data_IF_378507056503
#
_entry.id   IF_378507056503
#
_cell.length_a   1.000
_cell.length_b   1.000
_cell.length_c   1.000
_cell.angle_alpha   90.00
_cell.angle_beta   90.00
_cell.angle_gamma   90.00
#
_symmetry.space_group_name_H-M   'P 1'
#
loop_
_entity.id
_entity.type
_entity.pdbx_description
1 polymer ?
#
# COMPACT_ATOMS: atom_id res chain seq x y z
N UNK A 1 32.73 5.99 8.39
CA UNK A 1 33.28 6.14 6.58
C UNK A 1 32.26 5.46 5.82
N UNK A 2 31.41 5.81 5.21
CA UNK A 2 30.27 5.56 4.45
C UNK A 2 30.64 5.43 3.36
N UNK A 3 30.94 3.63 2.94
CA UNK A 3 31.68 3.36 1.48
C UNK A 3 30.65 3.73 0.11
N UNK A 4 31.04 4.04 -0.90
CA UNK A 4 30.23 4.80 -2.03
C UNK A 4 29.25 3.38 -2.21
N UNK A 5 29.31 1.92 -2.24
CA UNK A 5 28.18 0.80 -2.05
C UNK A 5 26.94 1.11 -1.30
N UNK A 6 26.76 2.04 0.10
CA UNK A 6 25.74 1.95 0.90
C UNK A 6 25.18 3.43 0.25
N UNK A 7 25.80 3.94 -0.64
CA UNK A 7 24.62 5.49 -1.10
C UNK A 7 24.09 4.88 -2.25
N UNK A 8 24.59 3.94 -2.87
CA UNK A 8 24.23 3.24 -4.11
C UNK A 8 22.74 2.66 -3.94
N UNK A 9 22.72 1.63 -2.60
CA UNK A 9 22.23 0.91 -1.89
C UNK A 9 20.24 2.02 -1.27
N UNK A 10 21.10 3.09 -0.41
CA UNK A 10 19.91 4.15 -0.19
C UNK A 10 19.38 4.57 -1.34
N UNK A 11 19.85 4.89 -2.35
CA UNK A 11 19.28 5.65 -3.79
C UNK A 11 18.76 4.44 -4.37
N UNK A 12 18.86 3.12 -4.35
CA UNK A 12 17.74 2.06 -5.28
C UNK A 12 16.60 2.15 -4.19
N UNK A 13 16.49 1.86 -2.79
CA UNK A 13 15.73 1.92 -1.84
C UNK A 13 14.68 3.30 -2.16
N UNK A 14 15.22 4.56 -2.10
CA UNK A 14 14.58 5.17 -2.70
C UNK A 14 13.81 5.33 -3.67
N UNK A 15 14.62 5.42 -4.63
CA UNK A 15 14.16 5.21 -5.89
C UNK A 15 12.57 3.92 -5.85
N UNK A 16 12.99 2.89 -5.40
CA UNK A 16 11.93 2.01 -5.26
C UNK A 16 10.96 2.15 -4.51
N UNK A 17 10.83 2.97 -3.03
CA UNK A 17 10.23 3.38 -2.48
C UNK A 17 9.05 4.19 -3.03
N UNK A 18 9.39 5.45 -3.86
CA UNK A 18 8.55 6.30 -4.48
C UNK A 18 8.16 5.58 -5.59
N UNK A 19 8.77 4.80 -6.34
CA UNK A 19 8.00 3.95 -7.60
C UNK A 19 6.95 3.27 -6.84
N UNK A 20 6.93 2.98 -6.00
CA UNK A 20 5.82 1.80 -5.24
C UNK A 20 4.02 2.74 -5.13
N UNK A 21 4.38 4.18 -4.62
CA UNK A 21 3.88 5.40 -4.88
C UNK A 21 3.11 5.41 -6.43
N UNK A 22 3.78 5.39 -7.43
CA UNK A 22 3.29 5.21 -8.52
C UNK A 22 3.09 4.01 -9.30
N UNK A 23 2.89 3.01 -8.86
CA UNK A 23 2.63 1.87 -9.48
C UNK A 23 3.79 0.35 -8.50
N UNK A 24 3.00 0.12 -7.52
CA UNK A 24 3.29 -0.82 -6.58
C UNK A 24 4.01 -2.40 -7.11
N UNK A 25 3.22 -2.67 -8.39
CA UNK A 25 3.80 -3.44 -9.36
C UNK A 25 5.00 -4.02 -10.02
N UNK A 26 5.45 -2.34 -10.76
CA UNK A 26 6.86 -1.75 -11.32
C UNK A 26 7.79 -1.74 -9.85
N UNK A 27 7.40 -1.54 -9.09
CA UNK A 27 8.60 -1.20 -8.05
C UNK A 27 8.98 -2.22 -7.25
N UNK A 28 7.64 -3.60 -7.49
CA UNK A 28 8.71 -4.74 -7.14
C UNK A 28 9.56 -5.29 -7.89
N UNK A 29 8.89 -5.26 -9.39
CA UNK A 29 10.07 -6.03 -10.36
C UNK A 29 11.42 -5.07 -10.14
N UNK A 30 11.25 -3.79 -10.23
CA UNK A 30 12.96 -3.06 -10.06
C UNK A 30 13.33 -3.64 -8.33
N UNK A 31 12.64 -4.05 -7.21
CA UNK A 31 13.27 -4.65 -6.34
C UNK A 31 14.10 -5.48 -6.53
N UNK A 32 13.18 -6.74 -7.27
CA UNK A 32 13.53 -8.15 -7.47
C UNK A 32 14.54 -7.69 -8.40
N UNK A 33 14.75 -7.56 -9.70
CA UNK A 33 15.71 -6.91 -10.70
C UNK A 33 17.28 -6.47 -9.97
N UNK A 34 16.63 -5.54 -8.96
CA UNK A 34 18.23 -4.95 -7.83
C UNK A 34 18.83 -6.05 -7.15
N UNK A 35 17.88 -6.90 -6.70
CA UNK A 35 18.22 -8.61 -5.89
C UNK A 35 18.88 -9.34 -6.55
N UNK A 36 18.86 -9.63 -7.73
CA UNK A 36 19.01 -10.38 -9.46
C UNK A 36 20.54 -10.11 -9.40
N UNK A 37 20.84 -9.25 -9.63
CA UNK A 37 22.11 -8.25 -9.50
C UNK A 37 22.49 -8.07 -8.59
N UNK A 38 22.91 -8.70 -7.60
CA UNK A 38 23.52 -8.47 -5.77
C UNK A 38 23.39 -7.28 -6.28
N UNK A 39 22.98 -6.41 -6.34
CA UNK A 39 23.11 -4.47 -6.37
C UNK A 39 22.55 -4.50 -4.59
N UNK A 40 21.92 -5.23 -4.53
CA UNK A 40 20.80 -4.89 -2.97
C UNK A 40 20.59 -6.22 -2.65
N UNK A 41 20.75 -6.33 -1.14
CA UNK A 41 20.69 -7.88 -0.12
C UNK A 41 18.37 -7.82 -0.32
N UNK A 42 18.39 -8.84 -0.44
CA UNK A 42 16.64 -9.06 -0.72
C UNK A 42 16.34 -8.55 0.46
N UNK A 43 16.53 -9.02 1.72
CA UNK A 43 15.75 -8.40 2.88
C UNK A 43 15.69 -6.93 2.86
N UNK A 44 17.09 -5.87 2.36
CA UNK A 44 16.52 -4.43 2.05
C UNK A 44 15.52 -4.30 1.18
N UNK A 45 15.77 -5.04 0.14
CA UNK A 45 14.50 -4.87 -0.98
C UNK A 45 13.50 -5.11 -0.45
N UNK A 46 13.45 -6.02 -0.15
CA UNK A 46 11.51 -6.48 0.50
C UNK A 46 11.47 -5.32 1.52
N UNK A 47 12.17 -4.88 2.39
CA UNK A 47 11.78 -3.61 3.64
C UNK A 47 11.47 -2.82 2.85
N UNK A 48 12.19 -1.93 1.59
CA UNK A 48 12.26 -0.90 1.14
C UNK A 48 10.76 -0.78 0.39
N UNK A 49 10.13 -2.08 -0.47
CA UNK A 49 8.93 -2.38 -1.25
C UNK A 49 7.72 -2.03 0.06
N UNK A 50 7.82 -2.96 1.09
CA UNK A 50 6.82 -3.06 2.12
C UNK A 50 6.72 -1.93 3.29
N UNK A 51 7.67 -1.03 3.16
CA UNK A 51 7.38 0.09 3.50
C UNK A 51 6.57 1.07 2.93
N UNK A 52 6.90 1.01 1.40
CA UNK A 52 6.41 2.10 0.56
C UNK A 52 4.82 1.44 0.36
N UNK A 53 4.74 0.24 0.44
CA UNK A 53 3.17 0.06 0.19
C UNK A 53 2.51 0.48 1.45
N UNK A 54 3.57 0.10 2.36
CA UNK A 54 2.30 0.38 4.07
C UNK A 54 2.28 2.02 4.13
N UNK A 55 3.20 2.43 4.10
CA UNK A 55 2.87 3.89 4.20
C UNK A 55 2.07 4.97 2.69
N UNK A 56 2.21 3.71 1.47
CA UNK A 56 1.06 4.66 0.68
C UNK A 56 -0.24 4.20 1.20
N UNK A 57 -0.37 2.88 0.98
CA UNK A 57 -1.88 2.74 1.75
C UNK A 57 -2.17 3.60 2.89
N UNK A 58 -1.37 3.85 3.93
CA UNK A 58 -1.45 5.07 5.09
C UNK A 58 -1.74 6.24 4.50
N UNK A 59 -1.39 6.92 3.54
CA UNK A 59 -1.02 8.03 2.47
C UNK A 59 -2.52 8.80 1.84
N UNK A 60 -3.13 7.11 1.39
CA UNK A 60 -4.10 7.15 0.58
C UNK A 60 -5.29 7.30 1.28
N UNK A 61 -5.30 6.60 2.22
CA UNK A 61 -6.58 6.58 3.82
C UNK A 61 -6.29 8.11 4.08
N UNK A 62 -5.03 8.64 4.68
CA UNK A 62 -5.30 9.84 5.17
C UNK A 62 -5.70 10.79 4.72
N UNK A 63 -5.25 10.85 2.79
CA UNK A 63 -5.96 11.64 2.02
C UNK A 63 -7.61 11.91 1.92
N UNK A 64 -8.68 10.50 1.63
CA UNK A 64 -9.86 10.28 2.50
C UNK A 64 -10.02 10.75 3.59
N UNK A 65 -9.82 10.23 4.56
CA UNK A 65 -9.76 11.47 5.60
C UNK A 65 -9.75 12.60 6.08
N UNK A 66 -8.96 13.40 5.77
CA UNK A 66 -8.96 14.52 5.38
C UNK A 66 -10.10 14.92 4.47
N UNK A 67 -10.50 14.96 3.38
CA UNK A 67 -11.13 15.05 2.54
C UNK A 67 -12.69 15.02 2.70
N UNK A 68 -12.69 14.02 3.36
CA UNK A 68 -13.98 13.95 5.19
C UNK A 68 -14.40 14.93 5.94
N UNK A 69 -12.73 15.86 6.27
CA UNK A 69 -12.97 17.09 6.85
C UNK A 69 -13.59 18.33 6.27
N UNK A 70 -13.91 18.11 5.24
CA UNK A 70 -14.80 19.04 4.59
C UNK A 70 -16.36 19.34 4.93
N UNK A 71 -16.87 20.06 6.02
CA UNK A 71 -18.41 19.39 6.87
C UNK A 71 -19.60 20.01 5.58
N UNK A 72 -18.91 20.76 4.34
CA UNK A 72 -19.90 20.52 3.18
C UNK A 72 -20.23 19.19 2.39
N UNK A 73 -19.37 18.73 2.49
CA UNK A 73 -19.38 16.80 1.65
C UNK A 73 -20.24 15.74 2.80
N UNK A 74 -19.55 16.56 4.33
CA UNK A 74 -20.58 15.54 5.47
C UNK A 74 -22.17 15.75 5.20
N UNK A 75 -22.22 16.63 5.40
CA UNK A 75 -23.78 17.24 5.37
C UNK A 75 -24.74 16.40 4.26
N UNK A 76 -24.18 16.46 3.18
CA UNK A 76 -24.95 15.97 1.60
C UNK A 76 -25.16 14.59 1.80
N UNK A 77 -24.08 14.13 1.92
CA UNK A 77 -24.63 12.74 2.06
C UNK A 77 -24.50 11.55 3.51
N UNK A 78 -24.24 12.07 4.57
CA UNK A 78 -24.60 11.09 5.97
C UNK A 78 -26.27 10.69 5.87
N UNK A 79 -26.63 9.63 5.17
CA UNK A 79 -27.74 9.40 5.28
C UNK A 79 -27.52 7.77 6.06
N UNK A 80 -28.80 6.52 6.22
CA UNK A 80 -28.94 5.70 7.08
C UNK A 80 -28.45 4.39 5.40
N UNK A 81 -28.33 4.95 4.53
CA UNK A 81 -27.77 4.25 3.34
C UNK A 81 -26.01 3.99 3.61
N UNK A 82 -25.18 4.90 4.14
CA UNK A 82 -23.49 5.27 4.38
C UNK A 82 -23.26 4.20 5.74
N UNK A 83 -24.47 4.79 6.99
CA UNK A 83 -24.17 3.92 7.96
C UNK A 83 -23.90 2.20 7.57
N UNK A 84 -24.85 1.56 6.71
CA UNK A 84 -24.76 0.02 6.32
C UNK A 84 -23.94 -0.14 5.35
N UNK A 85 -22.84 1.25 4.66
CA UNK A 85 -22.26 0.80 3.47
C UNK A 85 -20.67 0.62 4.41
N UNK A 86 -20.84 1.37 5.37
CA UNK A 86 -19.80 1.24 6.50
C UNK A 86 -19.71 -0.05 7.08
N UNK A 87 -20.71 -0.42 7.60
CA UNK A 87 -20.84 -1.65 8.83
C UNK A 87 -20.21 -3.16 7.47
N UNK A 88 -20.80 -2.41 6.18
CA UNK A 88 -20.52 -3.77 5.04
C UNK A 88 -19.06 -3.62 4.76
N UNK A 89 -18.68 -2.45 4.50
CA UNK A 89 -16.62 -2.34 4.26
C UNK A 89 -16.21 -2.91 5.41
N UNK A 90 -16.52 -2.48 6.94
CA UNK A 90 -16.04 -2.93 8.00
C UNK A 90 -15.89 -4.28 8.32
N UNK A 91 -16.91 -5.52 8.16
CA UNK A 91 -17.42 -6.63 8.38
C UNK A 91 -16.47 -7.01 6.62
N UNK A 92 -16.31 -6.86 6.00
CA UNK A 92 -15.77 -7.51 4.44
C UNK A 92 -14.67 -6.74 4.09
N UNK A 93 -14.01 -6.01 5.13
CA UNK A 93 -12.99 -4.92 4.95
C UNK A 93 -11.53 -5.66 4.39
N UNK A 94 -11.22 -7.23 4.82
CA UNK A 94 -10.01 -8.10 4.22
C UNK A 94 -10.02 -8.10 2.95
N UNK A 95 -11.38 -8.91 2.92
CA UNK A 95 -12.01 -9.51 1.56
C UNK A 95 -11.93 -8.29 0.25
N UNK A 96 -12.26 -7.05 0.68
CA UNK A 96 -12.50 -5.83 -0.12
C UNK A 96 -11.11 -5.01 -0.27
N UNK A 97 -9.84 -5.22 0.57
CA UNK A 97 -8.59 -5.05 0.89
C UNK A 97 -7.41 -5.86 -0.15
N UNK A 98 -8.09 -7.33 -0.38
CA UNK A 98 -7.17 -8.35 -0.75
C UNK A 98 -7.96 -8.13 -2.58
N UNK A 99 -8.69 -8.18 -2.88
CA UNK A 99 -9.68 -7.86 -4.03
C UNK A 99 -9.20 -6.56 -4.45
N UNK A 100 -8.81 -5.50 -4.12
CA UNK A 100 -8.45 -4.26 -4.79
C UNK A 100 -6.58 -4.17 -5.00
N UNK A 101 -6.23 -5.03 -4.21
CA UNK A 101 -4.36 -5.13 -4.44
C UNK A 101 -4.63 -6.77 -5.44
N UNK A 102 -5.16 -7.55 -6.22
CA UNK A 102 -5.64 -8.20 -7.46
C UNK A 102 -4.98 -7.13 -8.87
N UNK A 103 -6.50 -6.22 -8.34
CA UNK A 103 -7.04 -5.30 -8.97
C UNK A 103 -6.43 -4.24 -9.29
N UNK A 104 -5.99 -4.08 -10.05
CA UNK A 104 -4.91 -1.73 -9.96
C UNK A 104 -5.92 -1.04 -10.30
N UNK A 105 -5.78 -0.10 -9.43
CA UNK A 105 -6.84 1.00 -10.18
C UNK A 105 -7.69 1.56 -8.98
N UNK A 106 -8.25 -0.22 -8.64
CA UNK A 106 -9.47 -0.05 -7.23
C UNK A 106 -9.05 0.18 -5.97
N UNK A 107 -7.41 0.49 -5.84
CA UNK A 107 -7.07 0.40 -4.26
C UNK A 107 -7.41 2.05 -4.08
N UNK A 108 -6.76 2.64 -5.20
CA UNK A 108 -6.71 3.92 -4.71
C UNK A 108 -8.59 4.41 -3.79
N UNK A 109 -9.53 4.31 -5.33
CA UNK A 109 -10.49 5.03 -4.55
C UNK A 109 -11.25 3.99 -3.50
N UNK A 110 -10.75 2.99 -3.08
CA UNK A 110 -11.49 1.82 -1.93
C UNK A 110 -10.76 2.35 -0.85
N UNK A 111 -9.61 2.91 -0.64
CA UNK A 111 -8.59 3.34 0.13
C UNK A 111 -9.23 5.09 0.57
N UNK A 112 -9.47 5.19 -0.34
CA UNK A 112 -9.87 6.95 -0.44
C UNK A 112 -11.55 6.75 0.70
N UNK A 113 -12.30 6.03 -0.21
CA UNK A 113 -13.95 5.95 0.48
C UNK A 113 -13.47 5.18 1.84
N UNK A 114 -12.35 3.92 2.34
CA UNK A 114 -12.11 3.50 3.60
C UNK A 114 -12.13 4.53 4.68
N UNK A 115 -10.93 6.05 4.20
CA UNK A 115 -10.67 7.02 5.00
C UNK A 115 -11.61 7.89 5.02
N UNK A 116 -12.60 8.18 3.91
CA UNK A 116 -13.93 8.90 4.14
C UNK A 116 -14.89 8.50 5.13
N UNK A 117 -15.04 7.42 4.99
CA UNK A 117 -15.57 6.34 6.04
C UNK A 117 -15.59 6.61 7.49
N UNK A 118 -14.41 6.89 7.56
CA UNK A 118 -13.62 6.76 9.09
C UNK A 118 -13.73 5.19 9.81
N UNK A 119 -13.45 4.02 8.54
CA UNK A 119 -13.17 2.84 8.93
C UNK A 119 -12.34 2.78 10.50
N UNK A 120 -12.43 2.34 11.57
CA UNK A 120 -11.13 2.41 12.72
C UNK A 120 -9.74 2.42 12.24
N UNK A 121 -9.03 3.45 11.77
CA UNK A 121 -7.28 2.86 11.34
C UNK A 121 -6.64 2.03 11.72
N UNK A 122 -6.76 1.56 12.87
CA UNK A 122 -6.49 0.57 13.42
C UNK A 122 -6.31 -1.24 12.59
N UNK A 123 -8.05 -1.39 12.28
CA UNK A 123 -8.11 -2.41 11.70
C UNK A 123 -7.76 -2.19 10.56
N UNK A 124 -8.05 -1.02 9.37
CA UNK A 124 -7.39 -1.29 8.15
C UNK A 124 -6.13 -1.52 7.95
N UNK A 125 -5.06 -0.35 9.10
CA UNK A 125 -3.61 -0.69 9.03
C UNK A 125 -3.65 -2.41 9.00
N UNK A 126 -4.15 -2.70 10.23
CA UNK A 126 -3.72 -4.33 10.60
C UNK A 126 -3.80 -4.57 9.27
N UNK A 127 -5.36 -4.90 8.50
CA UNK A 127 -5.36 -5.45 7.65
C UNK A 127 -4.57 -5.18 6.44
N UNK A 128 -4.44 -3.92 6.12
CA UNK A 128 -3.44 -3.41 4.93
C UNK A 128 -2.16 -4.12 5.17
N UNK A 129 -1.33 -3.88 6.71
CA UNK A 129 -0.05 -4.39 6.75
C UNK A 129 -0.05 -6.04 6.20
N UNK A 130 -0.67 -6.96 7.12
CA UNK A 130 -1.30 -8.33 6.92
C UNK A 130 -0.92 -8.47 5.55
N UNK A 131 -2.06 -8.05 4.90
CA UNK A 131 -1.99 -8.30 2.81
C UNK A 131 -1.61 -8.11 2.56
N UNK A 132 -0.63 -6.36 2.71
CA UNK A 132 0.90 -6.54 2.34
C UNK A 132 2.02 -6.78 2.72
N UNK A 133 2.01 -7.64 3.56
CA UNK A 133 3.13 -8.58 4.05
C UNK A 133 2.99 -9.80 3.18
N UNK A 134 1.58 -10.57 3.40
CA UNK A 134 1.75 -11.44 2.37
C UNK A 134 1.95 -11.10 0.58
N UNK A 135 1.19 -10.17 0.14
CA UNK A 135 1.26 -9.90 -0.90
C UNK A 135 2.65 -9.70 -1.60
N UNK A 136 3.06 -8.69 -1.00
CA UNK A 136 4.88 -8.46 -1.14
C UNK A 136 5.71 -9.64 -1.01
N UNK A 137 5.56 -10.48 0.13
CA UNK A 137 6.26 -11.80 0.24
C UNK A 137 5.89 -12.84 -1.10
N UNK A 138 4.83 -13.18 -1.75
CA UNK A 138 4.43 -14.13 -2.43
C UNK A 138 5.33 -13.43 -3.99
N UNK A 139 5.00 -12.06 -4.03
CA UNK A 139 5.05 -11.54 -6.06
C UNK A 139 6.78 -11.39 -5.29
N UNK A 140 7.41 -11.10 -4.70
CA UNK A 140 8.87 -10.95 -4.69
C UNK A 140 9.31 -12.39 -4.96
N UNK A 141 9.12 -13.67 -3.95
CA UNK A 141 9.38 -14.92 -4.28
C UNK A 141 9.42 -15.26 -5.75
N UNK A 142 7.71 -14.99 -6.15
CA UNK A 142 7.75 -15.57 -7.77
C UNK A 142 9.19 -14.48 -8.96
N UNK A 143 8.65 -13.07 -8.20
CA UNK A 143 9.36 -12.77 -9.36
C UNK A 143 11.29 -13.05 -9.92
N UNK A 144 11.46 -13.24 -7.82
CA UNK A 144 12.84 -13.70 -7.93
C UNK A 144 13.11 -15.38 -8.49
N UNK A 145 12.12 -15.92 -8.13
CA UNK A 145 11.89 -17.42 -8.86
C UNK A 145 11.84 -17.34 -10.45
N UNK A 146 11.01 -16.54 -10.97
CA UNK A 146 11.01 -16.87 -12.44
C UNK A 146 12.41 -15.82 -13.19
N UNK A 147 12.56 -14.87 -12.78
CA UNK A 147 14.25 -13.95 -13.20
C UNK A 147 15.33 -14.97 -12.93
#
# INVERSE_FOLDING_TARGET
MFSPEHLLWLKQCIVIFFMTFVHEDAAIFAAAFSTVEQLLPVWMAYVSVYLGIVIGDMLIYGLGHFAQKNTWLRSKIIGPKVERLKLWLETHLVRVLVLCRITPGLLFPTFVACGWFRIPFSRFATVSILSGAVYSSIVLNLVILCG
#
